data_IF_990612097120
#
_entry.id   IF_990612097120
#
_cell.length_a   1.000
_cell.length_b   1.000
_cell.length_c   1.000
_cell.angle_alpha   90.00
_cell.angle_beta   90.00
_cell.angle_gamma   90.00
#
_symmetry.space_group_name_H-M   'P 1'
#
loop_
_entity.id
_entity.type
_entity.pdbx_description
1 polymer ?
#
# COMPACT_ATOMS: atom_id res chain seq x y z
N UNK A 1 -16.39 -1.23 -19.67
CA UNK A 1 -15.25 -1.78 -19.70
C UNK A 1 -14.11 -0.06 -20.48
N UNK A 2 -13.13 0.63 -20.25
CA UNK A 2 -12.26 1.00 -20.16
C UNK A 2 -10.88 0.60 -21.15
N UNK A 3 -10.37 0.71 -22.47
CA UNK A 3 -8.86 0.31 -22.78
C UNK A 3 -8.07 1.41 -22.64
N UNK A 4 -6.86 0.69 -21.81
CA UNK A 4 -5.38 1.41 -21.28
C UNK A 4 -4.35 0.89 -22.27
N UNK A 5 -3.84 1.32 -22.92
CA UNK A 5 -2.80 1.00 -23.63
C UNK A 5 -1.01 1.36 -22.60
N UNK A 6 -0.30 0.83 -22.61
CA UNK A 6 0.73 0.95 -21.95
C UNK A 6 2.41 0.22 -22.76
N UNK A 7 2.92 1.56 -22.48
CA UNK A 7 4.70 0.64 -22.98
C UNK A 7 5.35 0.02 -22.04
N UNK A 8 5.89 -0.88 -21.66
CA UNK A 8 6.73 -1.36 -20.91
C UNK A 8 7.69 -1.86 -21.75
N UNK A 9 8.96 -2.35 -20.61
CA UNK A 9 10.03 -2.86 -21.06
C UNK A 9 10.02 -4.33 -21.55
N UNK A 10 10.34 -4.99 -21.99
CA UNK A 10 10.88 -6.60 -22.89
C UNK A 10 10.75 -7.21 -21.42
N UNK A 11 11.65 -6.64 -20.35
CA UNK A 11 11.69 -7.51 -19.19
C UNK A 11 10.22 -7.46 -17.94
N UNK A 12 9.86 -6.27 -18.39
CA UNK A 12 8.66 -6.29 -17.68
C UNK A 12 6.92 -7.09 -18.47
N UNK A 13 7.28 -6.66 -19.93
CA UNK A 13 6.27 -7.43 -20.74
C UNK A 13 6.41 -8.91 -20.26
N UNK A 14 7.53 -9.87 -20.36
CA UNK A 14 7.96 -11.18 -19.78
C UNK A 14 7.33 -11.94 -18.33
N UNK A 15 7.42 -10.29 -17.52
CA UNK A 15 6.71 -10.71 -16.23
C UNK A 15 5.53 -10.77 -16.42
N UNK A 16 4.74 -10.00 -17.12
CA UNK A 16 3.35 -10.04 -16.86
C UNK A 16 2.76 -10.90 -17.39
N UNK A 17 3.52 -11.40 -18.24
CA UNK A 17 2.95 -12.73 -19.50
C UNK A 17 2.81 -13.87 -18.76
N UNK A 18 3.38 -13.92 -17.36
CA UNK A 18 3.14 -14.83 -16.67
C UNK A 18 2.28 -15.02 -15.32
N UNK A 19 1.47 -13.87 -15.90
CA UNK A 19 0.11 -13.64 -15.17
C UNK A 19 -0.64 -13.78 -16.10
N UNK A 20 -2.01 -14.68 -15.63
CA UNK A 20 -3.60 -14.35 -16.17
C UNK A 20 -4.12 -13.39 -15.99
N UNK A 21 -4.43 -12.20 -14.82
CA UNK A 21 -5.34 -11.50 -14.35
C UNK A 21 -4.47 -9.96 -14.36
N UNK A 22 -4.06 -8.91 -15.32
CA UNK A 22 -3.38 -8.28 -15.33
C UNK A 22 -4.03 -6.96 -14.52
N UNK A 23 -5.56 -6.74 -14.65
CA UNK A 23 -6.13 -5.83 -14.06
C UNK A 23 -6.16 -6.09 -12.45
N UNK A 24 -6.17 -7.25 -11.70
CA UNK A 24 -5.50 -7.83 -10.50
C UNK A 24 -4.43 -7.00 -10.10
N UNK A 25 -3.47 -7.41 -10.83
CA UNK A 25 -1.90 -6.83 -10.52
C UNK A 25 -1.77 -5.53 -10.66
N UNK A 26 -2.47 -4.86 -11.06
CA UNK A 26 -2.73 -2.87 -11.40
C UNK A 26 -3.50 -3.04 -10.09
N UNK A 27 -4.14 -3.05 -9.87
CA UNK A 27 -5.38 -3.47 -8.72
C UNK A 27 -3.94 -2.90 -7.06
N UNK A 28 -3.60 -4.32 -7.08
CA UNK A 28 -2.44 -4.25 -6.46
C UNK A 28 -1.23 -3.48 -6.65
N UNK A 29 -0.61 -3.18 -7.41
CA UNK A 29 -0.03 -2.14 -7.23
C UNK A 29 -0.63 -0.50 -7.02
N UNK A 30 -1.48 -0.39 -7.87
CA UNK A 30 -2.36 0.95 -7.19
C UNK A 30 -2.44 1.00 -5.73
N UNK A 31 -3.18 -0.20 -4.65
CA UNK A 31 -3.08 -0.45 -3.46
C UNK A 31 -2.03 -0.20 -2.66
N UNK A 32 -0.89 -0.51 -2.93
CA UNK A 32 0.52 -0.42 -2.31
C UNK A 32 1.06 0.55 -2.84
N UNK A 33 1.11 1.18 -3.83
CA UNK A 33 1.77 3.15 -4.57
C UNK A 33 0.67 3.72 -3.31
N UNK A 34 -0.45 3.74 -2.90
CA UNK A 34 -1.22 4.34 -2.18
C UNK A 34 -0.41 4.29 -0.36
N UNK A 35 -0.40 3.78 -0.67
CA UNK A 35 0.07 3.37 0.96
C UNK A 35 1.97 4.11 1.02
N UNK A 36 2.40 3.88 0.06
CA UNK A 36 3.69 4.60 -0.13
C UNK A 36 3.69 6.40 -0.12
N UNK A 37 2.69 6.35 -1.39
CA UNK A 37 2.49 8.28 -1.13
C UNK A 37 1.64 8.78 0.30
N UNK A 38 1.06 7.89 1.08
CA UNK A 38 0.51 8.55 2.37
C UNK A 38 1.21 8.04 3.62
N UNK A 39 2.48 7.45 3.24
CA UNK A 39 3.53 7.24 4.15
C UNK A 39 4.52 8.93 4.01
N UNK A 40 4.85 9.06 3.08
CA UNK A 40 5.40 10.28 3.18
C UNK A 40 4.31 11.81 3.15
N UNK A 41 3.50 11.20 3.07
CA UNK A 41 2.12 12.69 3.85
C UNK A 41 2.75 12.30 5.44
N UNK A 42 2.67 11.24 5.88
CA UNK A 42 2.65 11.18 7.48
C UNK A 42 4.41 11.61 7.72
N UNK A 43 5.56 10.71 7.71
CA UNK A 43 6.57 11.54 7.59
C UNK A 43 6.96 12.74 7.75
N UNK A 44 6.66 13.66 6.69
CA UNK A 44 6.69 15.11 6.21
C UNK A 44 5.85 15.68 7.34
N UNK A 45 5.01 15.05 8.08
CA UNK A 45 4.37 15.63 9.35
C UNK A 45 3.06 16.33 8.25
N UNK A 46 2.34 15.95 7.06
CA UNK A 46 1.62 16.67 6.83
C UNK A 46 -0.15 15.89 6.54
N UNK A 47 -0.32 15.21 7.53
CA UNK A 47 -1.66 14.37 7.78
C UNK A 47 -0.58 13.28 9.51
N UNK A 48 -2.19 13.46 10.17
CA UNK A 48 -1.93 12.48 11.68
C UNK A 48 -2.30 11.08 11.13
N UNK A 49 -1.93 10.39 11.81
CA UNK A 49 -1.63 8.89 11.25
C UNK A 49 -2.92 8.06 11.47
N UNK A 50 -4.73 8.43 11.92
CA UNK A 50 -5.71 8.29 11.58
C UNK A 50 -6.03 8.48 10.52
N UNK A 51 -5.47 10.11 9.47
CA UNK A 51 -5.88 10.67 8.61
C UNK A 51 -5.33 10.06 7.53
N UNK A 52 -4.03 9.52 7.53
CA UNK A 52 -3.05 8.63 6.53
C UNK A 52 -3.97 7.37 6.53
N UNK A 53 -4.58 6.54 7.68
CA UNK A 53 -5.44 5.19 7.59
C UNK A 53 -6.28 5.51 6.36
N UNK A 54 -7.74 6.79 6.80
CA UNK A 54 -8.86 6.87 6.19
C UNK A 54 -8.22 7.49 4.46
N UNK A 55 -7.15 7.98 4.53
CA UNK A 55 -6.47 8.40 3.11
C UNK A 55 -6.25 6.83 2.10
N UNK A 56 -5.19 5.73 2.78
CA UNK A 56 -5.01 4.68 2.36
C UNK A 56 -6.07 3.74 2.27
N UNK A 57 -7.58 4.29 2.51
CA UNK A 57 -8.64 3.27 3.24
C UNK A 57 -7.89 1.90 3.42
N UNK A 58 -7.56 1.82 4.69
CA UNK A 58 -7.27 0.78 5.20
C UNK A 58 -7.27 0.97 6.78
N UNK A 59 -7.75 0.02 7.86
CA UNK A 59 -8.05 -0.06 9.02
C UNK A 59 -6.06 0.85 9.72
N UNK A 60 -6.19 1.61 10.90
CA UNK A 60 -5.14 1.70 11.22
C UNK A 60 -4.05 0.78 11.43
N UNK A 61 -4.82 -0.31 12.48
CA UNK A 61 -3.86 -1.79 12.21
C UNK A 61 -3.05 -2.33 11.17
N UNK A 62 -4.10 -2.18 10.11
CA UNK A 62 -3.04 -2.95 9.02
C UNK A 62 -2.12 -1.63 8.47
N UNK A 63 -2.47 -0.40 8.25
CA UNK A 63 -1.76 0.72 8.16
C UNK A 63 -0.60 0.83 8.63
N UNK A 64 -0.12 -0.34 10.14
CA UNK A 64 0.82 -0.02 10.89
C UNK A 64 1.91 -0.77 10.42
N UNK A 65 1.07 -2.15 9.93
CA UNK A 65 1.87 -3.31 9.35
C UNK A 65 2.75 -2.84 8.08
N UNK A 66 2.01 -1.87 7.49
CA UNK A 66 2.50 -1.64 5.90
C UNK A 66 3.72 -0.32 6.76
N UNK A 67 3.01 0.67 7.20
CA UNK A 67 4.67 1.52 7.42
C UNK A 67 5.36 0.61 8.29
N UNK A 68 5.09 0.06 9.09
CA UNK A 68 6.31 -1.12 9.83
C UNK A 68 7.33 -1.75 8.39
N UNK A 69 6.30 -2.07 7.52
CA UNK A 69 7.21 -2.91 6.71
C UNK A 69 7.75 -1.67 5.80
N UNK A 70 7.81 -0.81 5.91
CA UNK A 70 8.24 0.08 4.94
C UNK A 70 9.70 0.92 5.64
N UNK A 71 9.81 0.60 7.07
CA UNK A 71 10.37 0.80 8.17
C UNK A 71 10.39 2.12 8.90
N UNK A 72 9.26 2.43 8.71
CA UNK A 72 8.33 3.50 9.78
C UNK A 72 7.52 3.35 10.27
N UNK A 73 8.33 3.92 11.76
CA UNK A 73 7.98 3.91 12.85
C UNK A 73 6.16 4.38 13.26
N UNK A 74 5.31 3.38 13.69
CA UNK A 74 3.90 3.88 14.03
C UNK A 74 3.74 4.53 15.09
N UNK A 75 2.45 5.27 15.58
CA UNK A 75 2.25 5.44 17.07
C UNK A 75 2.05 4.45 17.73
N UNK A 76 1.82 3.55 17.76
CA UNK A 76 1.30 1.94 18.42
C UNK A 76 2.62 1.19 18.23
N UNK A 77 3.02 0.42 18.92
CA UNK A 77 4.14 -0.50 19.09
C UNK A 77 3.69 -1.78 18.64
N UNK A 78 4.53 -2.17 17.70
CA UNK A 78 3.95 -3.76 16.91
C UNK A 78 3.32 -4.63 17.59
N UNK A 79 3.63 -4.47 19.17
CA UNK A 79 3.10 -5.67 19.68
C UNK A 79 1.47 -5.06 19.97
N UNK A 80 1.13 -3.78 19.98
CA UNK A 80 -0.46 -3.12 20.02
C UNK A 80 -1.23 -3.87 18.88
N UNK A 81 -0.60 -3.29 18.01
CA UNK A 81 -1.12 -3.24 16.14
C UNK A 81 -1.25 -5.19 16.00
N UNK A 82 -0.32 -6.03 16.87
CA UNK A 82 -0.69 -7.47 16.29
C UNK A 82 -2.18 -8.05 17.56
N UNK A 83 -2.54 -7.44 18.85
CA UNK A 83 -3.19 -7.35 19.48
C UNK A 83 -4.40 -7.35 18.53
N UNK A 84 -4.70 -5.99 18.15
CA UNK A 84 -6.01 -5.98 17.16
C UNK A 84 -6.31 -6.44 16.25
N UNK A 85 -5.50 -7.14 15.30
CA UNK A 85 -5.87 -7.91 14.09
C UNK A 85 -5.78 -9.61 14.38
N UNK A 86 -6.14 -10.14 15.72
CA UNK A 86 -5.74 -11.22 16.09
C UNK A 86 -7.24 -11.84 16.87
N UNK A 87 -8.36 -10.93 16.41
CA UNK A 87 -9.51 -10.80 16.53
C UNK A 87 -10.30 -11.37 15.20
#
# INVERSE_FOLDING_TARGET
MKNINVQVSDEIYNYLMNYTNIEEIILLGIRKKKVYDVAKLYQNNMVSFGRAAEIAELRQDELALEFSALGIEPPFSFEMAQEEVAV
#
